data_IF_207849751397
#
_entry.id   IF_207849751397
#
_cell.length_a   1.000
_cell.length_b   1.000
_cell.length_c   1.000
_cell.angle_alpha   90.00
_cell.angle_beta   90.00
_cell.angle_gamma   90.00
#
_symmetry.space_group_name_H-M   'P 1'
#
loop_
_entity.id
_entity.type
_entity.pdbx_description
1 polymer ?
#
# COMPACT_ATOMS: atom_id res chain seq x y z
N UNK A 1 12.75 -3.89 -9.16
CA UNK A 1 12.74 -5.12 -7.74
C UNK A 1 14.00 -6.11 -7.64
N UNK A 2 14.66 -6.49 -9.04
CA UNK A 2 15.79 -6.90 -8.79
C UNK A 2 17.48 -6.32 -8.09
N UNK A 3 17.31 -5.54 -8.23
CA UNK A 3 18.31 -4.41 -8.18
C UNK A 3 18.30 -3.88 -6.98
N UNK A 4 16.92 -3.25 -6.38
CA UNK A 4 16.82 -3.23 -5.16
C UNK A 4 17.48 -4.21 -3.93
N UNK A 5 16.69 -5.43 -4.47
CA UNK A 5 17.28 -6.79 -2.97
C UNK A 5 18.09 -6.80 -3.48
N UNK A 6 19.36 -6.31 -3.94
CA UNK A 6 20.58 -6.78 -4.01
C UNK A 6 21.08 -5.67 -3.45
N UNK A 7 20.48 -4.10 -3.26
CA UNK A 7 21.47 -3.03 -2.81
C UNK A 7 21.55 -3.27 -1.17
N UNK A 8 20.11 -3.61 -0.77
CA UNK A 8 19.84 -4.17 0.63
C UNK A 8 20.47 -5.45 1.59
N UNK A 9 21.14 -6.29 0.30
CA UNK A 9 21.63 -7.53 0.36
C UNK A 9 23.20 -7.01 0.61
N UNK A 10 23.21 -5.68 0.11
CA UNK A 10 24.65 -5.33 0.10
C UNK A 10 24.73 -4.83 1.78
N UNK A 11 23.75 -3.80 2.03
CA UNK A 11 23.84 -3.13 3.42
C UNK A 11 24.29 -4.40 4.78
N UNK A 12 23.22 -5.43 4.78
CA UNK A 12 23.20 -6.37 5.45
C UNK A 12 24.40 -6.93 5.75
N UNK A 13 24.98 -7.63 4.29
CA UNK A 13 26.14 -8.05 4.33
C UNK A 13 27.66 -7.02 4.87
N UNK A 14 27.19 -6.17 4.67
CA UNK A 14 28.71 -5.17 5.28
C UNK A 14 27.78 -5.00 6.86
N UNK A 15 26.80 -4.39 7.15
CA UNK A 15 26.28 -4.57 8.43
C UNK A 15 26.82 -5.60 9.84
N UNK A 16 26.74 -6.63 8.78
CA UNK A 16 26.77 -8.21 9.51
C UNK A 16 28.51 -8.49 9.60
N UNK A 17 29.13 -7.73 8.66
CA UNK A 17 31.12 -7.70 8.46
C UNK A 17 31.57 -7.21 9.39
N UNK A 18 30.70 -5.54 9.83
CA UNK A 18 31.06 -4.88 11.17
C UNK A 18 30.89 -5.74 12.54
N UNK A 19 30.13 -6.14 12.66
CA UNK A 19 30.09 -6.70 13.99
C UNK A 19 30.40 -8.00 14.11
N UNK A 20 30.91 -8.50 12.75
CA UNK A 20 31.97 -9.67 13.13
C UNK A 20 33.63 -9.05 13.57
N UNK A 21 33.90 -8.04 13.21
CA UNK A 21 34.67 -7.15 13.45
C UNK A 21 34.37 -6.73 14.87
N UNK A 22 33.90 -6.91 15.91
CA UNK A 22 33.17 -6.19 17.31
C UNK A 22 32.74 -5.26 17.16
N UNK A 23 32.68 -4.32 16.27
CA UNK A 23 31.78 -3.33 15.96
C UNK A 23 30.56 -2.95 15.67
N UNK A 24 29.43 -3.44 16.87
CA UNK A 24 28.00 -3.64 16.44
C UNK A 24 27.32 -1.55 16.52
N UNK A 25 28.04 -0.98 17.18
CA UNK A 25 27.71 0.85 16.72
C UNK A 25 28.24 0.88 15.19
N UNK A 26 29.28 0.61 14.78
CA UNK A 26 29.30 0.78 13.19
C UNK A 26 28.38 -0.04 12.56
N UNK A 27 27.77 -1.45 13.19
CA UNK A 27 27.01 -2.01 12.19
C UNK A 27 25.46 -1.52 11.83
N UNK A 28 25.52 -0.60 13.27
CA UNK A 28 24.06 0.37 13.30
C UNK A 28 24.09 1.70 12.24
N UNK A 29 25.18 2.25 12.18
CA UNK A 29 25.85 3.48 11.47
C UNK A 29 25.47 2.99 9.81
N UNK A 30 26.05 1.89 9.69
CA UNK A 30 25.78 1.25 8.35
C UNK A 30 24.17 1.55 7.58
N UNK A 31 22.99 0.80 8.82
CA UNK A 31 22.02 1.22 8.35
C UNK A 31 21.46 2.47 8.13
N UNK A 32 21.79 3.51 9.50
CA UNK A 32 21.51 4.83 9.89
C UNK A 32 21.99 5.34 8.40
N UNK A 33 22.78 5.40 8.41
CA UNK A 33 23.29 6.29 6.82
C UNK A 33 22.57 6.13 5.70
N UNK A 34 22.69 4.82 5.31
CA UNK A 34 21.47 4.50 4.46
C UNK A 34 20.23 4.78 4.30
N UNK A 35 19.66 4.43 5.26
CA UNK A 35 18.35 5.17 5.79
C UNK A 35 18.60 6.66 5.59
N UNK A 36 19.44 7.29 5.93
CA UNK A 36 19.16 8.92 5.81
C UNK A 36 19.58 8.59 4.30
N UNK A 37 20.28 8.85 3.33
CA UNK A 37 20.31 8.86 2.50
C UNK A 37 19.02 8.43 1.44
N UNK A 38 18.48 7.46 1.92
CA UNK A 38 17.17 7.09 1.05
C UNK A 38 15.79 7.91 1.73
N UNK A 39 15.98 8.24 2.77
CA UNK A 39 14.91 9.48 3.23
C UNK A 39 14.76 10.79 2.33
N UNK A 40 16.24 11.02 1.60
CA UNK A 40 16.44 12.10 0.61
C UNK A 40 15.93 12.01 -0.71
N UNK A 41 15.50 10.74 -0.92
CA UNK A 41 14.80 10.73 -2.11
C UNK A 41 12.71 10.47 -1.90
N UNK A 42 12.51 11.32 -2.62
CA UNK A 42 10.96 11.46 -2.67
C UNK A 42 10.05 10.04 -2.47
N UNK A 43 10.02 9.11 -3.36
CA UNK A 43 9.73 7.79 -3.94
C UNK A 43 10.55 6.66 -3.23
N UNK A 44 11.58 6.70 -2.17
CA UNK A 44 12.40 5.33 -2.06
C UNK A 44 11.68 4.24 -1.60
N UNK A 45 11.26 3.12 -2.53
CA UNK A 45 10.74 1.64 -2.54
C UNK A 45 11.36 0.91 -1.37
N UNK A 46 13.17 1.20 -1.39
CA UNK A 46 13.53 0.81 -0.39
C UNK A 46 13.48 1.09 1.34
N UNK A 47 13.28 2.00 1.44
CA UNK A 47 12.83 2.49 2.66
C UNK A 47 12.09 1.32 3.87
N UNK A 48 11.21 1.18 3.32
CA UNK A 48 10.38 0.36 4.21
C UNK A 48 10.95 -1.29 4.08
N UNK A 49 11.87 -1.69 3.38
CA UNK A 49 12.34 -3.03 3.26
C UNK A 49 13.96 -3.17 4.04
N UNK A 50 14.31 -1.65 4.00
CA UNK A 50 15.70 -0.95 4.86
C UNK A 50 14.96 -1.24 6.99
N UNK A 51 13.91 -0.60 7.16
CA UNK A 51 13.78 -0.59 8.38
C UNK A 51 13.30 -2.44 9.18
N UNK A 52 12.68 -2.89 7.80
CA UNK A 52 12.19 -4.46 8.47
C UNK A 52 13.54 -5.00 8.68
N UNK A 53 14.60 -4.63 7.41
CA UNK A 53 15.96 -5.57 7.70
C UNK A 53 16.81 -5.43 9.19
N UNK A 54 16.39 -3.53 9.38
CA UNK A 54 17.83 -2.94 10.51
C UNK A 54 16.87 -3.55 11.81
N UNK A 55 15.20 -3.28 11.90
CA UNK A 55 14.97 -3.82 13.11
C UNK A 55 14.69 -5.63 12.94
N UNK A 56 14.88 -6.46 11.96
CA UNK A 56 15.45 -7.81 11.95
C UNK A 56 16.79 -7.86 12.66
N UNK A 57 17.96 -7.25 12.65
CA UNK A 57 19.06 -7.34 12.91
C UNK A 57 19.34 -6.80 14.01
N UNK A 58 18.88 -5.55 14.59
CA UNK A 58 19.04 -5.34 16.00
C UNK A 58 18.08 -5.91 17.03
N UNK A 59 17.02 -6.90 16.29
CA UNK A 59 16.47 -7.84 17.73
C UNK A 59 17.13 -9.25 17.22
N UNK A 60 17.51 -9.84 16.28
CA UNK A 60 18.04 -11.05 16.06
C UNK A 60 19.48 -11.21 16.51
N UNK A 61 20.28 -10.44 16.12
CA UNK A 61 21.76 -10.21 16.15
C UNK A 61 22.35 -9.19 17.07
N UNK A 62 22.09 -8.47 17.61
CA UNK A 62 22.23 -7.31 18.62
C UNK A 62 21.39 -7.88 20.50
N UNK A 63 20.08 -8.53 19.77
CA UNK A 63 19.00 -8.72 21.23
C UNK A 63 18.86 -7.28 21.86
N UNK A 64 18.80 -5.79 20.90
CA UNK A 64 18.82 -5.05 21.49
C UNK A 64 17.17 -4.53 21.61
N UNK A 65 16.41 -5.12 22.34
CA UNK A 65 14.75 -4.59 22.23
C UNK A 65 14.29 -2.96 22.25
N UNK A 66 14.96 -2.17 22.69
CA UNK A 66 14.78 -1.12 22.95
C UNK A 66 14.86 -0.32 21.56
N UNK A 67 16.32 -0.67 21.07
CA UNK A 67 16.57 0.11 19.14
C UNK A 67 15.75 -0.50 18.79
N UNK A 68 15.43 -1.74 18.87
CA UNK A 68 14.14 -2.27 17.57
C UNK A 68 12.90 -1.62 17.69
N UNK A 69 12.69 -1.24 19.09
CA UNK A 69 10.94 -0.40 19.50
C UNK A 69 11.85 0.67 18.70
N UNK A 70 12.81 1.58 18.89
CA UNK A 70 12.98 2.76 18.34
C UNK A 70 12.69 2.68 17.11
N UNK A 71 13.81 1.89 15.95
CA UNK A 71 13.48 1.71 14.90
C UNK A 71 11.98 1.43 13.97
N UNK A 72 11.26 0.66 14.46
CA UNK A 72 10.03 0.51 14.30
C UNK A 72 8.77 1.72 14.61
N UNK A 73 8.83 1.96 15.38
CA UNK A 73 8.15 4.11 15.67
C UNK A 73 8.66 4.42 15.08
N UNK A 74 10.34 4.90 14.56
CA UNK A 74 11.00 5.99 13.27
C UNK A 74 10.32 5.36 11.85
N UNK A 75 10.44 4.16 11.75
CA UNK A 75 9.89 3.49 10.35
C UNK A 75 8.02 4.01 10.27
N UNK A 76 7.29 3.41 11.68
CA UNK A 76 5.62 3.86 11.11
C UNK A 76 5.50 5.48 11.02
N UNK A 77 6.46 6.64 11.84
CA UNK A 77 6.47 7.76 11.36
C UNK A 77 6.50 8.09 10.55
N UNK A 78 7.35 7.73 9.66
CA UNK A 78 7.98 8.41 8.39
C UNK A 78 6.87 7.50 7.00
N UNK A 79 6.11 5.90 7.94
CA UNK A 79 5.18 5.26 6.88
C UNK A 79 3.93 6.38 6.25
N UNK A 80 3.63 7.25 7.40
CA UNK A 80 2.17 7.89 7.86
C UNK A 80 2.79 9.01 7.22
N UNK A 81 3.75 9.73 7.59
CA UNK A 81 4.41 11.07 6.75
C UNK A 81 3.89 10.95 5.24
N UNK A 82 4.73 9.70 5.11
CA UNK A 82 5.09 9.31 3.36
C UNK A 82 3.27 9.41 2.78
N UNK A 83 2.46 8.69 3.90
CA UNK A 83 0.90 8.64 3.49
C UNK A 83 0.04 9.73 3.53
N UNK A 84 0.46 10.66 4.05
CA UNK A 84 -0.22 11.62 4.19
C UNK A 84 -0.22 12.97 3.12
N UNK A 85 1.55 13.09 2.72
CA UNK A 85 1.79 13.68 1.32
C UNK A 85 1.93 12.85 0.09
N UNK A 86 1.93 11.81 0.32
CA UNK A 86 1.52 11.28 -1.19
C UNK A 86 0.00 10.88 -0.68
N UNK A 87 -0.75 11.47 -1.43
CA UNK A 87 -2.48 11.09 -1.81
C UNK A 87 -2.93 9.59 -1.49
N UNK A 88 -3.88 9.24 -1.47
CA UNK A 88 -4.25 7.47 -1.21
C UNK A 88 -3.70 6.75 -2.45
N UNK A 89 -3.85 7.18 -3.43
CA UNK A 89 -3.16 6.66 -5.08
C UNK A 89 -1.32 6.05 -4.49
N UNK A 90 -0.85 6.44 -3.54
CA UNK A 90 0.97 6.08 -3.85
C UNK A 90 1.26 4.55 -2.64
N UNK A 91 0.24 5.05 -1.93
CA UNK A 91 0.13 3.84 -0.50
C UNK A 91 -0.73 2.93 -0.83
N UNK A 92 -1.88 3.01 -1.72
CA UNK A 92 -2.67 1.74 -1.85
C UNK A 92 -1.92 0.39 -3.07
N UNK A 93 -2.04 -0.66 -2.14
CA UNK A 93 -1.35 -1.64 -2.76
C UNK A 93 -2.26 -1.82 -4.03
N UNK A 94 -1.03 -2.76 -4.83
CA UNK A 94 -1.45 -3.32 -6.07
C UNK A 94 -2.04 -4.62 -5.57
N UNK A 95 -3.52 -4.71 -6.16
CA UNK A 95 -4.12 -6.19 -6.22
C UNK A 95 -3.33 -6.92 -7.31
N UNK A 96 -3.23 -8.00 -6.97
CA UNK A 96 -3.02 -9.27 -8.22
C UNK A 96 -4.35 -9.54 -8.91
N UNK A 97 -5.86 -8.62 -8.50
CA UNK A 97 -6.88 -9.25 -9.33
C UNK A 97 -7.08 -7.98 -10.60
N UNK A 98 -7.54 -8.45 -11.55
CA UNK A 98 -6.97 -7.36 -12.35
C UNK A 98 -9.09 -7.17 -13.05
N UNK A 99 -9.51 -7.57 -12.32
CA UNK A 99 -11.38 -7.84 -12.32
C UNK A 99 -11.97 -8.20 -11.24
N UNK A 100 -12.51 -7.78 -9.92
CA UNK A 100 -13.51 -8.02 -9.38
C UNK A 100 -14.73 -7.49 -9.47
N UNK A 101 -16.39 -8.57 -9.34
CA UNK A 101 -17.22 -7.68 -9.14
C UNK A 101 -17.77 -8.44 -7.88
N UNK A 102 -18.58 -7.03 -7.32
CA UNK A 102 -19.29 -6.76 -6.14
C UNK A 102 -20.66 -7.92 -6.13
N UNK A 103 -21.24 -8.76 -6.08
CA UNK A 103 -22.70 -8.89 -5.91
C UNK A 103 -22.80 -8.15 -4.32
N UNK A 104 -23.82 -7.99 -4.21
CA UNK A 104 -24.46 -7.76 -3.06
C UNK A 104 -25.70 -7.12 -3.00
N UNK A 105 -26.65 -7.51 -1.81
CA UNK A 105 -28.35 -6.73 -1.98
C UNK A 105 -28.70 -7.56 -2.72
N UNK A 106 -28.87 -8.93 -3.18
CA UNK A 106 -29.69 -9.89 -3.77
C UNK A 106 -31.03 -10.19 -3.20
N UNK A 107 -31.81 -9.94 -2.83
CA UNK A 107 -33.40 -10.02 -2.20
C UNK A 107 -33.63 -11.08 -3.32
N UNK A 108 -33.94 -12.16 -2.62
CA UNK A 108 -35.49 -13.04 -4.00
C UNK A 108 -36.49 -12.72 -3.71
N UNK A 109 -36.95 -12.57 -4.97
CA UNK A 109 -38.17 -11.66 -4.97
C UNK A 109 -39.78 -12.38 -3.97
N UNK A 110 -38.97 -13.78 -3.69
CA UNK A 110 -40.16 -14.42 -3.00
C UNK A 110 -39.86 -13.84 -1.31
N UNK A 111 -38.89 -13.35 -0.78
CA UNK A 111 -38.89 -13.19 0.14
C UNK A 111 -38.56 -11.74 0.84
N UNK A 112 -39.49 -11.64 2.17
CA UNK A 112 -39.41 -10.56 2.16
C UNK A 112 -38.14 -9.63 3.05
N UNK A 113 -38.04 -8.29 2.67
CA UNK A 113 -36.48 -7.98 2.96
C UNK A 113 -36.58 -7.45 4.62
N UNK A 114 -35.78 -8.37 5.17
CA UNK A 114 -35.18 -8.29 6.23
C UNK A 114 -33.69 -7.71 6.65
N UNK A 115 -33.69 -7.27 7.91
CA UNK A 115 -32.30 -6.68 8.31
C UNK A 115 -30.91 -7.57 7.74
N UNK A 116 -30.89 -8.62 7.10
CA UNK A 116 -30.16 -9.33 6.59
C UNK A 116 -29.40 -9.11 5.77
N UNK A 117 -30.49 -8.35 5.11
CA UNK A 117 -30.54 -7.97 3.32
C UNK A 117 -29.82 -6.64 3.71
N UNK A 118 -29.87 -5.62 4.44
CA UNK A 118 -29.10 -4.39 5.20
C UNK A 118 -27.92 -3.55 4.67
N UNK A 119 -27.78 -5.15 6.04
CA UNK A 119 -26.25 -5.74 6.34
C UNK A 119 -25.61 -5.60 5.42
N UNK A 120 -25.89 -6.73 4.49
CA UNK A 120 -25.25 -7.25 2.99
C UNK A 120 -25.17 -6.03 1.76
N UNK A 121 -25.96 -5.24 1.58
CA UNK A 121 -25.91 -3.77 1.01
C UNK A 121 -25.09 -3.08 1.47
N UNK A 122 -25.16 -2.80 3.00
CA UNK A 122 -24.10 -1.55 3.46
C UNK A 122 -22.39 -2.03 3.44
N UNK A 123 -22.36 -3.11 3.52
CA UNK A 123 -21.18 -3.91 3.65
C UNK A 123 -20.55 -3.79 1.77
N UNK A 124 -21.76 -4.36 1.00
CA UNK A 124 -20.98 -4.65 -0.31
C UNK A 124 -21.18 -3.38 -1.14
N UNK A 125 -21.71 -2.08 -0.97
CA UNK A 125 -21.64 -0.60 -1.36
C UNK A 125 -20.11 -0.25 -1.06
N UNK A 126 -20.18 -0.61 0.36
CA UNK A 126 -18.39 0.08 1.13
C UNK A 126 -17.29 -0.58 0.25
N UNK A 127 -17.79 -1.95 -0.14
CA UNK A 127 -16.68 -2.95 -0.69
C UNK A 127 -16.90 -2.27 -1.95
N UNK A 128 -17.83 -2.13 -2.70
CA UNK A 128 -17.47 -1.74 -3.67
C UNK A 128 -17.14 0.14 -4.38
N UNK A 129 -17.43 0.83 -3.08
CA UNK A 129 -16.68 1.90 -3.44
C UNK A 129 -15.13 1.86 -3.40
N UNK A 130 -14.56 1.32 -2.22
CA UNK A 130 -13.21 0.90 -1.83
C UNK A 130 -12.36 0.21 -3.61
N UNK A 131 -12.90 -0.12 -3.51
CA UNK A 131 -12.40 -1.05 -5.00
C UNK A 131 -12.14 0.01 -6.30
N UNK A 132 -13.02 0.86 -5.87
CA UNK A 132 -13.18 1.52 -7.54
C UNK A 132 -12.27 3.39 -6.85
N UNK A 133 -11.71 3.65 -5.40
CA UNK A 133 -10.58 4.37 -5.33
C UNK A 133 -9.00 3.71 -5.33
N UNK A 134 -9.08 2.56 -5.34
CA UNK A 134 -8.73 1.27 -5.78
C UNK A 134 -7.74 1.66 -6.91
N UNK A 135 -8.97 1.01 -7.99
CA UNK A 135 -8.89 1.32 -9.68
C UNK A 135 -8.07 2.60 -9.89
N UNK A 136 -8.81 3.65 -9.61
CA UNK A 136 -7.87 5.11 -10.12
C UNK A 136 -6.93 5.36 -9.60
N UNK A 137 -6.22 4.77 -8.58
CA UNK A 137 -4.69 4.88 -8.09
C UNK A 137 -3.92 4.23 -9.11
N UNK A 138 -4.36 2.48 -9.34
CA UNK A 138 -3.53 1.99 -10.02
C UNK A 138 -3.33 2.38 -11.32
N UNK A 139 -4.53 2.82 -11.87
CA UNK A 139 -4.46 3.51 -13.71
C UNK A 139 -3.44 4.78 -13.38
N UNK A 140 -3.17 5.49 -12.60
CA UNK A 140 -2.62 6.57 -12.75
C UNK A 140 -1.28 6.29 -12.32
N UNK A 141 -0.88 5.33 -11.71
CA UNK A 141 0.07 4.73 -11.07
C UNK A 141 1.36 3.32 -11.83
N UNK A 142 0.43 2.74 -12.59
CA UNK A 142 0.73 1.72 -13.39
C UNK A 142 0.02 1.61 -14.78
N UNK A 143 0.36 2.33 -15.85
CA UNK A 143 0.16 2.14 -17.32
C UNK A 143 -0.41 0.63 -17.64
N UNK A 144 -1.21 0.21 -16.65
CA UNK A 144 -1.94 -0.84 -16.79
C UNK A 144 -3.30 -1.06 -17.88
N UNK A 145 -3.26 -1.66 -18.76
CA UNK A 145 -5.03 -1.96 -19.14
C UNK A 145 -6.34 -1.66 -17.94
N UNK A 146 -7.09 -0.92 -18.43
CA UNK A 146 -8.31 -0.59 -17.08
C UNK A 146 -8.83 -1.97 -17.23
N UNK A 147 -8.66 -2.02 -15.61
CA UNK A 147 -9.25 -2.91 -15.13
C UNK A 147 -10.80 -2.76 -15.20
N UNK A 148 -11.67 -3.81 -15.31
CA UNK A 148 -13.33 -3.75 -15.85
C UNK A 148 -13.72 -3.99 -14.24
N UNK A 149 -13.97 -3.01 -13.28
CA UNK A 149 -15.10 -3.73 -11.79
C UNK A 149 -16.31 -2.95 -12.29
N UNK A 150 -17.30 -3.93 -12.02
CA UNK A 150 -18.57 -3.85 -11.82
C UNK A 150 -19.08 -4.15 -10.17
N UNK A 151 -20.53 -4.13 -10.38
CA UNK A 151 -21.09 -4.52 -9.03
C UNK A 151 -22.43 -4.74 -9.97
N UNK A 152 -23.65 -5.65 -9.10
CA UNK A 152 -25.04 -5.26 -9.21
C UNK A 152 -25.30 -5.44 -7.70
N UNK A 153 -26.68 -4.12 -7.99
CA UNK A 153 -27.31 -3.91 -6.74
C UNK A 153 -28.78 -4.23 -7.09
N UNK A 154 -29.48 -3.75 -6.09
CA UNK A 154 -31.10 -3.91 -6.21
C UNK A 154 -31.52 -2.76 -6.67
N UNK A 155 -30.99 -2.24 -7.48
CA UNK A 155 -31.63 -0.86 -8.03
C UNK A 155 -31.68 -0.82 -9.39
N UNK A 156 -30.66 -1.48 -10.00
CA UNK A 156 -30.70 -2.10 -11.72
C UNK A 156 -29.94 -3.75 -11.75
N UNK A 157 -31.03 -4.71 -12.28
CA UNK A 157 -30.74 -5.83 -12.07
C UNK A 157 -29.89 -6.13 -13.34
N UNK A 158 -28.91 -5.27 -14.09
CA UNK A 158 -27.72 -4.73 -15.40
C UNK A 158 -26.98 -4.73 -14.85
N UNK A 159 -25.46 -5.15 -15.16
CA UNK A 159 -24.29 -4.79 -15.48
C UNK A 159 -24.40 -3.24 -15.47
N UNK A 160 -24.00 -2.28 -14.48
CA UNK A 160 -23.84 -1.00 -14.78
C UNK A 160 -22.25 -1.07 -15.04
N UNK A 161 -21.37 -0.88 -15.77
CA UNK A 161 -20.18 0.03 -16.05
C UNK A 161 -19.93 1.21 -15.20
N UNK A 162 -18.55 1.17 -14.33
CA UNK A 162 -18.57 2.36 -13.38
C UNK A 162 -17.92 3.48 -14.25
N UNK A 163 -19.22 4.38 -14.01
CA UNK A 163 -18.91 5.46 -14.22
C UNK A 163 -17.70 6.50 -13.72
N UNK A 164 -16.55 6.90 -13.47
CA UNK A 164 -16.60 7.44 -12.38
C UNK A 164 -16.45 8.56 -11.89
N UNK A 165 -17.05 8.90 -10.90
CA UNK A 165 -17.54 10.20 -9.61
C UNK A 165 -17.08 11.24 -9.55
N UNK A 166 -16.06 11.44 -10.21
CA UNK A 166 -15.41 12.74 -10.24
C UNK A 166 -15.33 13.52 -11.93
N UNK A 167 -16.04 14.52 -11.94
CA UNK A 167 -16.25 14.73 -13.22
C UNK A 167 -15.46 14.98 -14.21
N UNK A 168 -15.50 14.83 -15.55
CA UNK A 168 -14.32 15.09 -16.67
C UNK A 168 -13.96 16.87 -16.13
N UNK A 169 -12.50 16.47 -15.58
CA UNK A 169 -11.35 17.57 -15.76
C UNK A 169 -11.41 18.03 -17.66
N UNK A 170 -12.35 18.94 -18.03
CA UNK A 170 -12.52 19.53 -19.49
C UNK A 170 -11.38 20.12 -19.53
N UNK A 171 -10.31 19.78 -19.68
CA UNK A 171 -9.35 20.87 -20.72
C UNK A 171 -10.03 21.51 -21.30
N UNK A 172 -10.78 23.19 -20.68
CA UNK A 172 -10.74 24.04 -21.48
C UNK A 172 -9.15 24.73 -21.43
N UNK A 173 -8.83 23.93 -22.78
CA UNK A 173 -8.45 24.98 -23.61
C UNK A 173 -8.87 26.36 -24.05
N UNK A 174 -8.57 27.10 -23.73
CA UNK A 174 -9.14 28.58 -24.25
C UNK A 174 -8.55 29.03 -25.68
N UNK A 175 -9.64 29.47 -26.90
CA UNK A 175 -8.95 29.95 -27.75
C UNK A 175 -8.82 31.27 -27.58
#
# INVERSE_FOLDING_TARGET
>A
MATEKRHVEAVMRHANMEHRNGDSDGACSVYDDVIALERSKKDSILLPLLYSQYSRFSYLVLNDAEKTRSIVVEALDHSIETMFVNEIETWAPTLPVKRAVVDFSSPNIFKKMHVGHVRSTIIGDTIARMLEVWQYADLKNNRSTPSTFGYNNMRTRERQPFTPMLGSVQSSESL
#
